data_IF_723425677273
#
_entry.id   IF_723425677273
#
_cell.length_a   1.000
_cell.length_b   1.000
_cell.length_c   1.000
_cell.angle_alpha   90.00
_cell.angle_beta   90.00
_cell.angle_gamma   90.00
#
_symmetry.space_group_name_H-M   'P 1'
#
loop_
_entity.id
_entity.type
_entity.pdbx_description
1 polymer ?
#
# COMPACT_ATOMS: atom_id res chain seq x y z
N UNK A 1 5.73 23.26 30.79
CA UNK A 1 6.03 22.49 30.02
C UNK A 1 5.57 21.44 28.55
N UNK A 2 4.05 22.09 28.19
CA UNK A 2 3.80 21.08 27.35
C UNK A 2 4.30 21.21 26.15
N UNK A 3 5.32 21.96 25.84
CA UNK A 3 6.19 22.78 24.76
C UNK A 3 7.13 21.59 24.20
N UNK A 4 7.95 20.51 24.97
CA UNK A 4 8.59 19.72 24.25
C UNK A 4 8.13 18.23 23.57
N UNK A 5 6.79 17.94 23.94
CA UNK A 5 5.96 17.05 22.96
C UNK A 5 5.75 17.87 21.77
N UNK A 6 5.08 19.05 21.58
CA UNK A 6 5.25 20.04 20.88
C UNK A 6 6.60 20.45 19.83
N UNK A 7 7.47 20.89 20.45
CA UNK A 7 8.75 20.83 19.38
C UNK A 7 9.38 19.38 19.52
N UNK A 8 8.80 18.45 19.81
CA UNK A 8 9.28 17.38 19.00
C UNK A 8 8.16 16.59 18.03
N UNK A 9 7.58 17.83 17.26
CA UNK A 9 6.08 17.72 16.08
C UNK A 9 5.00 16.47 16.96
N UNK A 10 4.84 16.73 18.09
CA UNK A 10 3.52 15.70 18.64
C UNK A 10 2.07 16.95 18.42
N UNK A 11 1.53 16.23 17.34
CA UNK A 11 -0.06 16.75 17.49
C UNK A 11 -0.89 16.58 18.81
N UNK A 12 -2.37 16.46 18.63
CA UNK A 12 -3.13 16.51 19.52
C UNK A 12 -3.42 15.46 19.49
N UNK A 13 -3.63 14.85 18.53
CA UNK A 13 -4.10 13.27 18.36
C UNK A 13 -3.23 12.72 18.87
N UNK A 14 -1.44 12.64 18.33
CA UNK A 14 -0.58 11.86 19.58
C UNK A 14 -0.77 12.00 20.75
N UNK A 15 -0.87 13.32 21.77
CA UNK A 15 -1.30 13.36 22.90
C UNK A 15 -2.07 12.48 23.52
N UNK A 16 -3.68 12.33 22.43
CA UNK A 16 -4.57 11.28 22.91
C UNK A 16 -4.47 10.08 23.03
N UNK A 17 -3.55 9.65 21.36
CA UNK A 17 -3.14 8.01 21.87
C UNK A 17 -1.94 7.98 22.52
N UNK A 18 -1.15 8.53 23.17
CA UNK A 18 -0.50 8.56 24.38
C UNK A 18 -0.67 8.56 25.64
N UNK A 19 -1.80 8.99 25.62
CA UNK A 19 -2.89 9.02 27.03
C UNK A 19 -3.35 7.89 27.04
N UNK A 20 -3.83 7.05 26.07
CA UNK A 20 -4.98 5.64 25.89
C UNK A 20 -3.23 4.90 26.13
N UNK A 21 -2.11 5.09 25.31
CA UNK A 21 -1.02 3.97 25.63
C UNK A 21 -0.92 3.91 26.80
N UNK A 22 -0.44 5.34 28.05
CA UNK A 22 -0.43 5.10 29.49
C UNK A 22 -1.25 4.55 29.98
N UNK A 23 -2.83 4.78 30.07
CA UNK A 23 -3.89 4.16 30.38
C UNK A 23 -3.77 2.60 30.54
N UNK A 24 -3.56 1.93 29.71
CA UNK A 24 -3.62 0.38 29.15
C UNK A 24 -2.30 -0.28 29.60
N UNK A 25 -0.97 0.48 29.08
CA UNK A 25 0.25 -0.36 29.21
C UNK A 25 0.74 -0.48 31.23
N UNK A 26 0.01 0.51 31.63
CA UNK A 26 0.56 0.70 33.30
C UNK A 26 -0.89 0.24 33.90
N UNK A 27 -2.20 -0.24 33.48
CA UNK A 27 -3.48 -0.31 33.94
C UNK A 27 -3.88 0.62 35.01
N UNK A 28 -3.24 1.82 34.41
CA UNK A 28 -3.68 3.24 35.28
C UNK A 28 -5.15 4.16 34.83
N UNK A 29 -6.02 4.33 35.59
CA UNK A 29 -7.26 4.96 35.50
C UNK A 29 -6.98 6.57 35.20
N UNK A 30 -7.51 7.27 34.40
CA UNK A 30 -7.70 8.48 34.32
C UNK A 30 -7.98 9.37 35.45
N UNK A 31 -7.25 10.32 36.16
CA UNK A 31 -8.58 11.33 36.98
C UNK A 31 -9.49 12.02 36.49
N UNK A 32 -10.25 11.70 36.75
CA UNK A 32 -11.78 12.58 36.15
C UNK A 32 -11.90 14.08 36.55
N UNK A 33 -11.05 14.56 37.46
CA UNK A 33 -11.12 15.82 38.16
C UNK A 33 -10.07 15.99 38.83
N UNK A 34 -8.73 16.07 38.01
CA UNK A 34 -7.44 16.98 39.10
C UNK A 34 -7.23 17.63 39.17
N UNK A 35 -6.88 18.27 40.39
CA UNK A 35 -6.68 19.65 41.72
C UNK A 35 -5.96 20.58 39.68
N UNK A 36 -5.19 19.82 39.38
CA UNK A 36 -4.31 20.70 38.50
C UNK A 36 -3.80 20.34 37.29
N UNK A 37 -5.17 19.87 36.23
CA UNK A 37 -4.90 19.54 35.02
C UNK A 37 -3.63 19.47 34.17
N UNK A 38 -3.38 20.80 33.91
CA UNK A 38 -2.39 21.05 33.08
C UNK A 38 -0.85 20.16 33.78
N UNK A 39 -1.03 20.83 34.95
CA UNK A 39 0.21 19.73 35.57
C UNK A 39 0.38 18.30 36.08
N UNK A 40 -1.23 17.35 35.74
CA UNK A 40 -1.39 15.71 35.93
C UNK A 40 -0.89 16.00 34.23
N UNK A 41 -1.59 16.44 32.88
CA UNK A 41 -1.63 15.91 31.99
C UNK A 41 0.43 16.02 31.83
N UNK A 42 1.17 17.04 32.36
CA UNK A 42 2.06 17.01 32.09
C UNK A 42 2.91 16.12 32.40
N UNK A 43 2.56 15.59 33.96
CA UNK A 43 3.14 13.83 34.96
C UNK A 43 3.25 13.11 34.19
N UNK A 44 1.73 12.54 32.95
CA UNK A 44 1.44 11.70 32.20
C UNK A 44 2.40 11.91 30.84
N UNK A 45 2.72 12.88 30.07
CA UNK A 45 3.58 13.15 28.99
C UNK A 45 4.23 13.13 29.22
N UNK A 46 5.53 13.45 30.18
CA UNK A 46 6.48 13.25 30.22
C UNK A 46 7.36 11.58 30.48
N UNK A 47 6.68 10.76 30.55
CA UNK A 47 6.49 9.28 31.35
C UNK A 47 6.79 8.84 29.27
N UNK A 48 5.96 9.18 28.27
CA UNK A 48 6.13 8.62 27.32
C UNK A 48 7.58 9.47 25.94
N UNK A 49 8.07 8.30 25.57
CA UNK A 49 9.25 9.01 24.46
C UNK A 49 8.92 9.51 23.93
N UNK A 50 10.07 10.93 23.65
CA UNK A 50 9.70 12.08 22.61
C UNK A 50 9.82 11.67 21.33
N UNK A 51 10.48 10.71 20.85
CA UNK A 51 11.87 9.96 19.51
C UNK A 51 10.39 9.87 18.39
N UNK A 52 9.14 9.80 18.57
CA UNK A 52 8.19 9.18 17.48
C UNK A 52 6.93 9.13 18.04
N UNK A 53 5.97 9.92 17.52
CA UNK A 53 4.52 10.01 18.59
C UNK A 53 3.85 8.52 17.96
N UNK A 54 3.21 8.45 18.62
CA UNK A 54 2.31 7.02 18.61
C UNK A 54 1.43 6.87 17.37
N UNK A 55 0.99 8.04 17.17
CA UNK A 55 -0.06 7.88 16.15
C UNK A 55 0.22 8.03 15.05
N UNK A 56 1.43 8.48 14.91
CA UNK A 56 2.44 8.50 13.41
C UNK A 56 2.63 6.79 12.88
N UNK A 57 3.23 6.01 14.18
CA UNK A 57 3.88 4.89 14.43
C UNK A 57 2.54 4.03 13.87
N UNK A 58 1.23 4.33 14.43
CA UNK A 58 -0.01 3.53 14.01
C UNK A 58 -0.36 3.63 12.51
N UNK A 59 -0.37 4.74 12.42
CA UNK A 59 -0.28 5.08 10.66
C UNK A 59 0.07 4.45 10.01
N UNK A 60 1.34 4.50 10.60
CA UNK A 60 2.65 3.67 9.14
C UNK A 60 2.15 2.31 9.04
N UNK A 61 1.86 1.26 10.27
CA UNK A 61 1.39 0.04 10.54
C UNK A 61 0.25 -0.68 9.75
N UNK A 62 -0.60 0.20 9.75
CA UNK A 62 -2.36 0.20 9.00
C UNK A 62 -1.56 0.33 7.91
N UNK A 63 -0.75 1.47 7.76
CA UNK A 63 -0.45 1.30 5.87
C UNK A 63 -0.14 0.35 5.38
N UNK A 64 1.10 -0.11 6.24
CA UNK A 64 1.95 -1.38 5.67
C UNK A 64 1.03 -2.36 5.56
N UNK A 65 0.27 -2.95 6.71
CA UNK A 65 -1.20 -3.70 6.95
C UNK A 65 -2.02 -3.99 5.54
N UNK A 66 -2.20 -2.65 4.98
CA UNK A 66 -3.36 -1.89 3.91
C UNK A 66 -2.28 -2.38 2.85
N UNK A 67 -1.39 -1.86 2.88
CA UNK A 67 -0.36 -2.59 1.63
C UNK A 67 -0.69 -4.44 1.20
N UNK A 68 -0.14 -4.88 2.54
CA UNK A 68 0.23 -6.18 2.62
C UNK A 68 -1.12 -6.85 2.23
N UNK A 69 -2.21 -6.49 2.59
CA UNK A 69 -3.61 -6.61 1.80
C UNK A 69 -3.71 -6.69 0.53
N UNK A 70 -3.77 -5.30 0.02
CA UNK A 70 -3.98 -5.00 -1.88
C UNK A 70 -2.94 -6.16 -2.02
N UNK A 71 -1.69 -6.80 -2.03
CA UNK A 71 -0.97 -7.64 -2.82
C UNK A 71 -1.58 -8.95 -2.77
N UNK A 72 -2.08 -9.10 -1.05
CA UNK A 72 -2.87 -10.51 -1.32
C UNK A 72 -4.05 -10.56 -1.73
N UNK A 73 -4.93 -9.57 -2.39
CA UNK A 73 -6.12 -9.46 -3.02
C UNK A 73 -5.99 -9.19 -4.30
N UNK A 74 -4.57 -9.00 -5.00
CA UNK A 74 -4.07 -9.00 -6.11
C UNK A 74 -3.77 -10.53 -6.78
N UNK A 75 -3.34 -11.05 -6.20
CA UNK A 75 -2.97 -12.42 -6.05
C UNK A 75 -4.58 -13.28 -6.16
N UNK A 76 -5.06 -13.31 -5.31
CA UNK A 76 -6.39 -13.98 -5.14
C UNK A 76 -6.93 -13.92 -6.56
N UNK A 77 -7.55 -12.23 -7.12
CA UNK A 77 -7.80 -12.39 -8.42
C UNK A 77 -7.13 -12.56 -9.57
N UNK A 78 -5.92 -12.72 -9.66
CA UNK A 78 -5.55 -13.23 -10.46
C UNK A 78 -5.28 -14.86 -10.81
N UNK A 79 -5.13 -15.53 -9.39
CA UNK A 79 -5.56 -17.03 -9.70
C UNK A 79 -7.61 -17.34 -10.02
N UNK A 80 -8.22 -16.46 -9.16
CA UNK A 80 -9.68 -16.40 -9.68
C UNK A 80 -9.86 -16.27 -11.00
N UNK A 81 -9.34 -15.49 -11.71
CA UNK A 81 -9.40 -15.74 -13.18
C UNK A 81 -8.13 -16.92 -14.17
N UNK A 82 -7.51 -17.24 -13.81
CA UNK A 82 -6.60 -18.70 -14.49
C UNK A 82 -7.81 -19.97 -13.94
N UNK A 83 -8.30 -19.64 -12.48
CA UNK A 83 -9.59 -21.05 -12.40
C UNK A 83 -10.12 -20.55 -13.54
N UNK A 84 -11.16 -19.75 -13.25
CA UNK A 84 -11.93 -19.49 -14.33
C UNK A 84 -11.93 -19.28 -16.17
N UNK A 85 -10.69 -19.10 -16.59
CA UNK A 85 -9.94 -19.61 -17.71
C UNK A 85 -10.07 -20.64 -17.99
N UNK A 86 -9.64 -22.07 -16.71
CA UNK A 86 -9.27 -22.95 -16.83
C UNK A 86 -10.54 -23.92 -17.06
N UNK A 87 -11.42 -23.44 -16.26
CA UNK A 87 -13.15 -23.78 -16.51
C UNK A 87 -13.62 -23.63 -17.51
N UNK A 88 -13.28 -23.08 -18.72
CA UNK A 88 -13.88 -22.95 -20.15
C UNK A 88 -13.79 -23.70 -20.74
N UNK A 89 -14.78 -25.02 -20.96
CA UNK A 89 -14.52 -25.96 -22.05
C UNK A 89 -14.22 -26.01 -23.26
N UNK A 90 -13.09 -26.78 -23.48
CA UNK A 90 -13.02 -26.38 -24.72
C UNK A 90 -14.06 -27.14 -25.75
N UNK A 91 -14.54 -26.44 -25.99
CA UNK A 91 -15.63 -27.37 -27.37
C UNK A 91 -14.59 -26.89 -28.83
N UNK A 92 -15.05 -27.73 -29.60
CA UNK A 92 -14.24 -27.30 -30.99
C UNK A 92 -14.50 -26.09 -31.56
N UNK A 93 -15.89 -25.59 -31.70
CA UNK A 93 -15.64 -23.74 -32.05
C UNK A 93 -14.82 -23.10 -31.35
N UNK A 94 -14.53 -23.11 -29.63
CA UNK A 94 -14.23 -22.62 -28.92
C UNK A 94 -12.42 -22.55 -29.29
N UNK A 95 -11.87 -23.92 -29.62
CA UNK A 95 -10.59 -24.12 -30.28
C UNK A 95 -10.37 -23.68 -31.77
N UNK A 96 -11.25 -23.55 -32.50
CA UNK A 96 -11.36 -22.94 -33.79
C UNK A 96 -10.95 -21.25 -33.57
N UNK A 97 -11.83 -20.46 -32.87
CA UNK A 97 -11.43 -19.43 -32.43
C UNK A 97 -10.03 -18.72 -32.16
N UNK A 98 -9.69 -19.68 -30.97
CA UNK A 98 -8.51 -19.42 -30.03
C UNK A 98 -7.54 -19.96 -31.14
N UNK A 99 -7.08 -20.57 -32.27
CA UNK A 99 -6.59 -20.75 -32.76
C UNK A 99 -6.60 -20.10 -34.19
N UNK A 100 -7.79 -19.49 -34.64
CA UNK A 100 -7.43 -18.26 -35.36
C UNK A 100 -7.29 -17.09 -34.79
N UNK A 101 -7.35 -16.71 -33.60
CA UNK A 101 -6.68 -15.66 -33.05
C UNK A 101 -5.45 -15.68 -32.07
N UNK A 102 -4.85 -17.10 -32.47
CA UNK A 102 -3.54 -16.98 -32.15
C UNK A 102 -2.61 -16.99 -33.34
N UNK A 103 -3.43 -17.24 -34.59
CA UNK A 103 -2.74 -16.80 -35.35
C UNK A 103 -2.52 -15.48 -36.07
N UNK A 104 -3.83 -14.58 -35.80
CA UNK A 104 -3.94 -13.28 -36.36
C UNK A 104 -2.79 -12.34 -35.55
N UNK A 105 -2.07 -12.92 -34.14
CA UNK A 105 -1.84 -12.61 -32.93
C UNK A 105 -0.33 -12.79 -33.71
N UNK A 106 0.51 -13.74 -33.99
CA UNK A 106 1.55 -14.62 -34.87
C UNK A 106 1.79 -13.48 -35.66
N UNK A 107 0.95 -13.41 -37.00
CA UNK A 107 0.96 -12.42 -37.75
C UNK A 107 1.55 -10.88 -37.42
N UNK A 108 0.64 -10.63 -36.89
CA UNK A 108 0.42 -8.93 -35.98
C UNK A 108 2.31 -9.10 -35.44
N UNK A 109 2.72 -9.77 -34.76
CA UNK A 109 3.75 -9.74 -34.21
C UNK A 109 5.08 -10.07 -35.21
N UNK A 110 5.09 -10.61 -36.54
CA UNK A 110 6.15 -10.72 -37.52
C UNK A 110 5.88 -9.47 -38.28
N UNK A 111 4.76 -8.44 -38.54
CA UNK A 111 4.63 -7.47 -39.42
C UNK A 111 4.84 -6.34 -38.19
N UNK A 112 4.99 -5.90 -36.77
CA UNK A 112 5.26 -5.62 -35.98
C UNK A 112 7.29 -5.53 -36.57
N UNK A 113 7.69 -7.02 -36.08
CA UNK A 113 9.09 -7.17 -36.11
C UNK A 113 9.80 -6.45 -37.57
N UNK A 114 8.74 -7.10 -38.44
CA UNK A 114 9.58 -6.76 -39.68
C UNK A 114 9.59 -4.76 -40.42
N UNK A 115 8.38 -4.47 -39.31
CA UNK A 115 8.60 -2.78 -39.65
C UNK A 115 9.51 -2.07 -38.73
N UNK A 116 9.60 -2.96 -37.53
CA UNK A 116 11.09 -2.37 -36.98
C UNK A 116 12.29 -2.76 -37.28
N UNK A 117 12.76 -4.26 -38.10
CA UNK A 117 13.74 -4.16 -38.83
C UNK A 117 13.87 -3.16 -39.98
N UNK A 118 12.98 -2.71 -40.87
CA UNK A 118 12.68 -1.80 -41.80
C UNK A 118 13.32 -0.04 -41.14
N UNK A 119 12.44 0.25 -39.96
CA UNK A 119 13.14 1.41 -39.66
C UNK A 119 14.44 1.41 -39.07
N UNK A 120 15.05 0.50 -38.76
CA UNK A 120 16.61 0.33 -38.44
C UNK A 120 17.42 0.22 -39.59
N UNK A 121 16.72 -0.17 -41.02
CA UNK A 121 17.45 -0.09 -42.09
C UNK A 121 17.11 1.58 -42.67
N UNK A 122 16.57 1.94 -42.38
CA UNK A 122 16.44 3.63 -42.78
C UNK A 122 16.99 4.97 -41.92
N UNK A 123 17.22 4.22 -40.75
CA UNK A 123 17.94 4.97 -39.76
C UNK A 123 19.46 5.26 -40.61
N UNK A 124 20.04 4.53 -41.05
CA UNK A 124 21.66 5.01 -41.36
C UNK A 124 21.78 5.87 -42.68
N UNK A 125 20.08 5.71 -43.38
CA UNK A 125 19.72 6.65 -44.90
C UNK A 125 19.62 7.96 -44.77
N UNK A 126 19.08 8.56 -43.64
CA UNK A 126 18.97 10.01 -43.33
C UNK A 126 19.84 10.95 -42.40
N UNK A 127 21.01 10.02 -42.28
CA UNK A 127 22.20 10.70 -41.53
C UNK A 127 23.37 10.88 -42.25
N UNK A 128 23.50 11.10 -43.40
CA UNK A 128 24.50 11.63 -44.36
C UNK A 128 23.99 13.05 -45.24
#
# INVERSE_FOLDING_TARGET
MLTSKAEAGWDVDDVYSGLEEWRIGGKKQLLIDPVNPPGYLWSILKTLPDDVPPARLDRARTVQIEETERAERARAREEARAAAMAAVPMTPEVRKIRDQLADRSRRAAADRARARAAAERELPRRHH
#
